data_IF_394792495999
#
_entry.id   IF_394792495999
#
_cell.length_a   1.000
_cell.length_b   1.000
_cell.length_c   1.000
_cell.angle_alpha   90.00
_cell.angle_beta   90.00
_cell.angle_gamma   90.00
#
_symmetry.space_group_name_H-M   'P 1'
#
loop_
_entity.id
_entity.type
_entity.pdbx_description
1 polymer ?
#
# COMPACT_ATOMS: atom_id res chain seq x y z
N UNK A 1 -55.46 -57.47 -29.18
CA UNK A 1 -55.62 -57.21 -27.45
C UNK A 1 -55.53 -55.94 -27.38
N UNK A 2 -56.76 -55.63 -26.18
CA UNK A 2 -57.07 -54.35 -25.85
C UNK A 2 -56.01 -54.12 -24.61
N UNK A 3 -54.95 -53.52 -24.18
CA UNK A 3 -54.72 -53.02 -23.06
C UNK A 3 -54.13 -51.15 -22.96
N UNK A 4 -55.09 -50.38 -22.05
CA UNK A 4 -55.57 -49.25 -22.04
C UNK A 4 -54.10 -48.96 -20.63
N UNK A 5 -53.46 -47.98 -20.82
CA UNK A 5 -52.97 -46.92 -19.33
C UNK A 5 -52.48 -45.81 -20.33
N UNK A 6 -52.93 -44.72 -20.40
CA UNK A 6 -53.21 -44.07 -18.83
C UNK A 6 -52.29 -42.42 -18.70
N UNK A 7 -52.67 -41.41 -18.82
CA UNK A 7 -52.72 -40.01 -19.12
C UNK A 7 -50.88 -39.71 -18.18
N UNK A 8 -50.46 -38.98 -19.15
CA UNK A 8 -49.04 -37.97 -18.92
C UNK A 8 -48.64 -37.38 -17.36
N UNK A 9 -47.77 -37.73 -16.91
CA UNK A 9 -47.33 -36.36 -15.80
C UNK A 9 -45.52 -35.92 -16.58
N UNK A 10 -45.14 -34.97 -16.99
CA UNK A 10 -44.22 -34.03 -16.93
C UNK A 10 -43.94 -33.39 -15.82
N UNK A 11 -42.66 -33.69 -15.26
CA UNK A 11 -41.74 -32.52 -14.41
C UNK A 11 -40.33 -32.62 -14.68
N UNK A 12 -39.42 -32.26 -15.01
CA UNK A 12 -38.10 -31.72 -14.90
C UNK A 12 -37.66 -31.31 -13.33
N UNK A 13 -36.55 -32.43 -13.04
CA UNK A 13 -35.98 -31.78 -12.03
C UNK A 13 -34.10 -32.28 -12.25
N UNK A 14 -33.92 -30.89 -12.91
CA UNK A 14 -32.83 -30.57 -13.42
C UNK A 14 -31.95 -29.99 -11.83
N UNK A 15 -31.25 -30.65 -10.81
CA UNK A 15 -30.77 -30.16 -9.84
C UNK A 15 -29.81 -29.47 -10.38
N UNK A 16 -29.45 -28.25 -11.04
CA UNK A 16 -28.50 -26.88 -11.00
C UNK A 16 -28.25 -26.41 -9.82
N UNK A 17 -27.43 -26.71 -8.58
CA UNK A 17 -26.77 -26.14 -7.65
C UNK A 17 -25.79 -25.00 -8.32
N UNK A 18 -26.30 -24.00 -8.07
CA UNK A 18 -25.53 -22.56 -8.13
C UNK A 18 -24.65 -22.69 -7.52
N UNK A 19 -23.59 -22.44 -7.25
CA UNK A 19 -22.49 -22.28 -6.24
C UNK A 19 -21.95 -20.76 -6.06
N UNK A 20 -22.86 -20.17 -5.18
CA UNK A 20 -22.63 -19.05 -5.51
C UNK A 20 -21.22 -19.01 -4.61
N UNK A 21 -20.49 -18.28 -5.40
CA UNK A 21 -19.25 -17.23 -5.32
C UNK A 21 -19.12 -16.43 -4.15
N UNK A 22 -18.65 -16.73 -2.62
CA UNK A 22 -18.24 -15.61 -1.89
C UNK A 22 -17.42 -15.71 -1.95
N UNK A 23 -16.99 -14.28 -3.06
CA UNK A 23 -15.80 -13.45 -3.00
C UNK A 23 -15.72 -12.61 -1.59
N UNK A 24 -14.89 -13.25 -1.17
CA UNK A 24 -14.61 -12.81 0.52
C UNK A 24 -13.71 -11.27 -0.04
N UNK A 25 -14.32 -10.12 -0.62
CA UNK A 25 -12.81 -9.30 -1.00
C UNK A 25 -13.17 -8.94 0.58
N UNK A 26 -12.00 -8.71 1.22
CA UNK A 26 -11.40 -8.43 2.52
C UNK A 26 -11.84 -7.17 2.16
N UNK A 27 -12.50 -6.49 3.15
CA UNK A 27 -12.85 -5.15 2.63
C UNK A 27 -11.44 -4.52 3.69
N UNK A 28 -10.28 -4.16 2.64
CA UNK A 28 -9.39 -3.61 4.02
C UNK A 28 -10.30 -2.22 3.91
N UNK A 29 -10.46 -1.65 5.37
CA UNK A 29 -10.94 -0.85 5.62
C UNK A 29 -10.08 0.54 4.68
N UNK A 30 -11.11 1.19 4.03
CA UNK A 30 -10.28 2.65 3.08
C UNK A 30 -9.67 3.20 4.20
N UNK A 31 -8.49 3.42 4.05
CA UNK A 31 -7.84 4.41 4.55
C UNK A 31 -8.26 5.81 4.07
N UNK A 32 -8.04 6.73 4.79
CA UNK A 32 -8.43 8.20 4.37
C UNK A 32 -6.90 8.57 4.09
N UNK A 33 -5.79 8.21 3.53
CA UNK A 33 -5.26 8.72 2.95
C UNK A 33 -4.65 10.47 2.94
N UNK A 34 -5.74 11.02 2.71
CA UNK A 34 -5.87 12.50 2.79
C UNK A 34 -6.25 13.34 3.89
N UNK A 35 -6.38 12.54 4.99
CA UNK A 35 -6.07 13.04 6.12
C UNK A 35 -5.13 13.04 7.04
N UNK A 36 -3.85 12.47 6.01
CA UNK A 36 -2.63 12.56 6.56
C UNK A 36 -2.21 13.69 6.91
N UNK A 37 -0.95 14.02 7.67
CA UNK A 37 -0.33 15.23 7.48
C UNK A 37 0.76 15.59 6.27
N UNK A 38 0.34 16.74 5.81
CA UNK A 38 1.60 16.72 4.56
C UNK A 38 2.57 16.74 4.96
N UNK A 39 3.34 16.03 3.91
CA UNK A 39 5.17 15.84 4.58
C UNK A 39 5.57 17.11 5.02
N UNK A 40 6.09 17.35 5.92
CA UNK A 40 6.93 18.37 5.95
C UNK A 40 8.55 18.15 6.30
N UNK A 41 9.55 19.08 6.26
CA UNK A 41 11.20 18.89 6.21
C UNK A 41 11.06 19.81 6.49
N UNK A 42 12.47 18.79 8.17
CA UNK A 42 12.83 17.96 8.41
C UNK A 42 10.99 17.09 9.27
N UNK A 43 10.90 16.16 9.31
CA UNK A 43 10.12 15.11 10.02
C UNK A 43 10.82 13.82 11.12
N UNK A 44 10.53 13.38 12.02
CA UNK A 44 11.01 12.59 12.96
C UNK A 44 11.23 11.31 12.32
N UNK A 45 12.17 10.58 12.41
CA UNK A 45 12.03 9.02 12.35
C UNK A 45 11.54 7.76 13.00
N UNK A 46 10.89 7.28 11.93
CA UNK A 46 10.12 6.18 12.47
C UNK A 46 10.79 4.82 13.55
N UNK A 47 12.45 5.42 13.54
CA UNK A 47 13.33 4.35 14.36
C UNK A 47 13.87 5.07 15.45
N UNK A 48 13.08 5.91 15.89
CA UNK A 48 13.53 6.43 16.94
C UNK A 48 14.88 7.37 17.27
N UNK A 49 15.13 7.73 18.50
CA UNK A 49 16.27 8.00 18.82
C UNK A 49 16.73 9.47 18.72
N UNK A 50 15.60 10.08 18.68
CA UNK A 50 15.67 11.98 18.13
C UNK A 50 16.27 12.53 16.76
N UNK A 51 16.43 11.46 15.90
CA UNK A 51 16.81 11.57 14.39
C UNK A 51 15.62 11.84 13.67
N UNK A 52 16.45 12.93 12.73
CA UNK A 52 14.79 13.74 12.07
C UNK A 52 15.83 13.58 10.28
N UNK A 53 14.55 13.57 9.82
CA UNK A 53 14.97 12.89 8.14
C UNK A 53 14.31 14.34 7.36
N UNK A 54 15.55 14.56 6.70
CA UNK A 54 15.49 15.52 5.52
C UNK A 54 15.43 15.33 4.26
N UNK A 55 15.06 16.10 3.66
CA UNK A 55 15.23 16.10 1.83
C UNK A 55 14.59 15.09 1.73
N UNK A 56 13.63 14.84 2.17
CA UNK A 56 12.49 13.81 2.06
C UNK A 56 11.70 13.91 0.57
N UNK A 57 11.56 13.89 -0.23
CA UNK A 57 10.47 14.02 -1.80
C UNK A 57 10.66 12.75 -2.39
N UNK A 58 9.81 12.18 -2.62
CA UNK A 58 9.52 10.70 -2.96
C UNK A 58 8.95 11.33 -4.58
N UNK A 59 9.57 10.74 -5.67
CA UNK A 59 9.51 10.46 -6.87
C UNK A 59 9.00 9.39 -7.28
N UNK A 60 7.57 9.36 -8.21
CA UNK A 60 7.21 8.19 -8.90
C UNK A 60 7.54 7.69 -10.30
N UNK A 61 8.23 6.57 -10.00
CA UNK A 61 8.34 6.00 -11.26
C UNK A 61 8.47 4.33 -11.67
N UNK A 62 8.06 3.92 -12.75
CA UNK A 62 8.71 2.71 -13.01
C UNK A 62 7.92 1.60 -11.64
N UNK A 63 6.41 2.15 -11.45
CA UNK A 63 5.76 1.52 -10.56
C UNK A 63 6.34 1.15 -9.33
N UNK A 64 7.51 2.11 -8.49
CA UNK A 64 8.33 2.74 -7.78
C UNK A 64 8.07 4.11 -7.16
N UNK A 65 8.49 3.60 -5.73
CA UNK A 65 8.83 5.34 -5.50
C UNK A 65 9.76 5.54 -4.57
N UNK A 66 10.81 6.44 -5.37
CA UNK A 66 11.96 6.58 -4.76
C UNK A 66 12.48 7.91 -4.20
N UNK A 67 13.42 7.82 -3.40
CA UNK A 67 13.92 9.13 -2.66
C UNK A 67 15.19 9.21 -2.15
N UNK A 68 16.14 10.03 -2.00
CA UNK A 68 17.65 10.28 -1.26
C UNK A 68 16.94 10.95 -0.03
N UNK A 69 17.84 10.78 1.02
CA UNK A 69 17.26 11.80 2.23
C UNK A 69 18.58 11.76 3.20
N UNK A 70 18.64 12.81 4.13
CA UNK A 70 19.25 12.77 5.28
C UNK A 70 18.70 12.32 6.36
N UNK A 71 19.59 10.76 7.48
CA UNK A 71 19.30 10.93 8.53
C UNK A 71 20.25 12.06 9.58
N UNK A 72 19.86 12.81 10.27
CA UNK A 72 20.05 13.53 11.24
C UNK A 72 19.92 13.12 12.85
N UNK A 73 21.09 12.76 13.44
CA UNK A 73 21.22 12.57 14.88
C UNK A 73 21.10 13.93 15.33
N UNK A 74 20.63 13.97 17.22
CA UNK A 74 21.07 15.34 18.10
C UNK A 74 22.60 15.57 18.36
N UNK A 75 23.26 15.16 17.77
CA UNK A 75 24.57 15.23 17.75
C UNK A 75 24.68 15.86 16.62
N UNK A 76 24.24 16.11 15.82
CA UNK A 76 24.42 16.49 14.11
C UNK A 76 25.16 15.27 13.43
N UNK A 77 25.38 14.33 13.59
CA UNK A 77 25.85 13.09 12.85
C UNK A 77 25.09 12.96 11.58
N UNK A 78 25.61 12.87 10.40
CA UNK A 78 24.49 13.19 9.22
C UNK A 78 24.43 11.58 8.43
N UNK A 79 23.91 11.02 8.06
CA UNK A 79 24.18 10.01 6.91
C UNK A 79 23.06 9.69 5.57
N UNK A 80 23.47 9.88 4.58
CA UNK A 80 22.90 10.22 3.66
C UNK A 80 22.41 8.77 3.12
N UNK A 81 21.58 8.67 2.75
CA UNK A 81 20.64 6.99 2.23
C UNK A 81 19.81 7.56 1.39
N UNK A 82 19.11 6.23 0.69
CA UNK A 82 18.24 5.93 -0.21
C UNK A 82 17.23 4.99 -0.13
N UNK A 83 16.00 5.16 -0.60
CA UNK A 83 14.60 4.31 -0.17
C UNK A 83 14.32 4.34 -1.42
N UNK A 84 13.48 2.93 -1.44
CA UNK A 84 12.57 2.69 -2.41
C UNK A 84 11.15 2.22 -2.07
N UNK A 85 10.06 2.45 -1.95
CA UNK A 85 9.02 1.73 -2.32
C UNK A 85 8.13 1.19 -3.72
N UNK A 86 7.30 -0.01 -2.90
CA UNK A 86 5.89 -0.20 -3.96
C UNK A 86 5.49 0.96 -3.94
N UNK A 87 5.00 1.17 -5.64
CA UNK A 87 3.82 1.86 -5.51
C UNK A 87 2.53 1.31 -6.18
N UNK A 88 1.45 1.72 -5.36
CA UNK A 88 0.23 1.26 -5.53
C UNK A 88 -0.93 2.55 -5.73
N UNK A 89 -1.43 2.27 -7.39
CA UNK A 89 -2.31 3.47 -7.12
C UNK A 89 -3.54 2.90 -6.89
N UNK A 90 -4.05 4.10 -5.95
CA UNK A 90 -5.34 4.26 -5.35
C UNK A 90 -5.85 5.42 -5.41
N UNK A 91 -7.28 5.60 -4.76
CA UNK A 91 -8.25 6.41 -4.21
C UNK A 91 -7.34 8.00 -4.93
N UNK A 92 -7.33 7.95 -6.36
CA UNK A 92 -7.67 8.76 -7.31
C UNK A 92 -5.42 9.70 -7.23
N UNK A 93 -4.67 8.92 -6.18
CA UNK A 93 -3.16 9.37 -6.25
C UNK A 93 -2.30 8.03 -6.59
N UNK A 94 -1.73 7.80 -5.53
CA UNK A 94 -0.27 6.88 -5.27
C UNK A 94 -0.22 7.03 -3.94
N UNK A 95 0.10 5.63 -3.71
CA UNK A 95 0.54 4.91 -2.16
C UNK A 95 1.96 4.18 -2.01
N UNK A 96 2.99 4.94 -1.79
CA UNK A 96 4.33 4.32 -1.43
C UNK A 96 4.44 3.66 -0.14
N UNK A 97 4.52 2.32 -0.57
CA UNK A 97 4.49 1.47 0.61
C UNK A 97 5.62 0.18 0.39
N UNK A 98 5.90 -0.36 2.12
CA UNK A 98 7.19 -1.08 1.90
C UNK A 98 8.35 -0.60 1.79
N UNK A 99 8.66 0.36 2.66
CA UNK A 99 9.87 1.37 2.18
C UNK A 99 11.11 0.15 2.84
N UNK A 100 11.86 0.17 1.42
CA UNK A 100 13.33 -0.41 1.75
C UNK A 100 14.51 0.84 1.73
N UNK A 101 15.49 0.70 2.64
CA UNK A 101 16.25 2.00 2.85
C UNK A 101 17.99 1.41 2.54
N UNK A 102 18.84 1.90 2.47
CA UNK A 102 20.21 1.86 1.85
C UNK A 102 20.88 2.95 2.18
N UNK A 103 22.07 2.75 3.25
CA UNK A 103 23.29 3.79 3.59
C UNK A 103 23.87 4.08 2.18
N UNK A 104 24.33 5.74 2.06
CA UNK A 104 25.08 5.65 0.69
C UNK A 104 26.32 4.78 0.09
N UNK A 105 27.05 4.59 1.31
CA UNK A 105 28.10 3.53 1.55
C UNK A 105 27.92 2.10 1.06
N UNK A 106 26.64 1.88 1.45
CA UNK A 106 26.05 0.08 1.21
C UNK A 106 26.46 -0.30 2.57
N UNK A 107 26.86 0.47 4.06
CA UNK A 107 26.82 -0.65 5.07
C UNK A 107 25.71 -0.65 5.83
N UNK A 108 24.82 -0.16 5.40
CA UNK A 108 23.44 -0.25 6.68
C UNK A 108 22.58 -0.76 5.69
N UNK A 109 21.65 -1.63 5.44
CA UNK A 109 20.11 -1.82 4.99
C UNK A 109 19.20 -1.71 6.07
N UNK A 110 17.64 -1.56 5.54
CA UNK A 110 16.44 -1.70 6.14
C UNK A 110 15.10 -1.64 5.73
N UNK A 111 14.66 -1.75 6.57
CA UNK A 111 12.92 -0.84 6.30
C UNK A 111 12.53 -0.41 7.16
N UNK A 112 11.47 0.40 6.74
CA UNK A 112 10.43 0.99 7.28
C UNK A 112 9.33 1.10 7.21
N UNK A 113 8.07 1.56 8.39
CA UNK A 113 6.53 1.67 8.48
C UNK A 113 6.15 3.07 7.91
N UNK A 114 6.89 3.58 7.61
CA UNK A 114 6.73 4.80 7.10
C UNK A 114 6.03 4.76 5.49
N UNK A 115 4.74 5.45 5.54
CA UNK A 115 3.78 5.33 3.87
C UNK A 115 4.16 6.43 3.09
N UNK A 116 4.07 6.75 2.14
CA UNK A 116 3.66 8.35 1.67
C UNK A 116 2.44 7.82 0.31
N UNK A 117 1.39 8.85 0.74
CA UNK A 117 0.56 9.34 -0.19
C UNK A 117 0.78 10.23 -1.28
N UNK A 118 0.61 10.00 -2.50
CA UNK A 118 1.32 11.50 -3.55
C UNK A 118 -0.17 11.57 -4.34
N UNK A 119 -0.56 12.92 -3.91
CA UNK A 119 -1.66 13.14 -5.36
C UNK A 119 -2.20 14.57 -5.08
N UNK A 120 -2.23 14.52 -7.00
CA UNK A 120 -2.19 16.27 -7.27
C UNK A 120 -1.07 17.30 -6.64
N UNK A 121 0.24 16.46 -6.49
CA UNK A 121 1.69 17.11 -6.57
C UNK A 121 1.77 17.06 -5.27
N UNK A 122 0.75 17.11 -4.10
CA UNK A 122 0.80 17.10 -2.37
C UNK A 122 1.36 15.55 -1.65
N UNK A 123 2.20 15.61 -1.41
CA UNK A 123 3.21 14.35 -0.58
C UNK A 123 2.10 14.61 1.25
N UNK A 124 2.01 13.36 1.73
CA UNK A 124 1.24 13.09 2.73
C UNK A 124 2.08 12.00 3.71
N UNK A 125 2.87 12.41 4.28
CA UNK A 125 3.48 10.81 5.06
C UNK A 125 2.61 10.77 6.53
N UNK A 126 2.58 9.36 6.68
CA UNK A 126 2.08 8.60 8.07
C UNK A 126 3.16 7.49 8.42
N UNK A 127 3.51 7.42 9.14
CA UNK A 127 4.73 6.75 9.90
C UNK A 127 3.67 5.25 10.51
N UNK A 128 2.59 5.35 11.09
CA UNK A 128 1.98 4.50 11.70
C UNK A 128 2.18 4.26 13.08
#
# INVERSE_FOLDING_TARGET
MRMIISFRKVVPLGLGTALALLTSAAAMAQQNYESWPVLADPFPSTGGGGIMIHDYDPVVSGGQCRTQFRAIEPNGTTYRNSIVFDALATQGGVLCHNGRWTSADGSATGTTPFRVFIKDGVRRGSGE
#
